data_IF_930264615082
#
_entry.id   IF_930264615082
#
_cell.length_a   1.000
_cell.length_b   1.000
_cell.length_c   1.000
_cell.angle_alpha   90.00
_cell.angle_beta   90.00
_cell.angle_gamma   90.00
#
_symmetry.space_group_name_H-M   'P 1'
#
loop_
_entity.id
_entity.type
_entity.pdbx_description
1 polymer ?
#
# COMPACT_ATOMS: atom_id res chain seq x y z
N UNK A 1 29.60 -13.76 -12.60
CA UNK A 1 29.27 -12.54 -13.35
C UNK A 1 27.84 -12.14 -13.00
N UNK A 2 27.22 -11.64 -12.77
CA UNK A 2 27.27 -10.74 -11.72
C UNK A 2 25.88 -10.85 -11.12
N UNK A 3 25.97 -10.44 -9.44
CA UNK A 3 24.79 -9.82 -8.68
C UNK A 3 23.53 -9.24 -9.23
N UNK A 4 22.88 -9.98 -8.99
CA UNK A 4 21.04 -9.78 -9.51
C UNK A 4 20.64 -8.92 -8.58
N UNK A 5 21.35 -8.96 -6.99
CA UNK A 5 20.29 -8.03 -5.91
C UNK A 5 20.19 -6.64 -6.39
N UNK A 6 18.72 -6.42 -6.39
CA UNK A 6 17.55 -5.53 -7.19
C UNK A 6 17.88 -4.37 -6.10
N UNK A 7 18.92 -3.43 -6.46
CA UNK A 7 19.64 -2.23 -5.59
C UNK A 7 18.31 -1.02 -5.52
N UNK A 8 16.98 -1.15 -5.73
CA UNK A 8 16.16 -0.71 -5.51
C UNK A 8 14.99 -1.09 -4.41
N UNK A 9 15.58 -2.54 -3.66
CA UNK A 9 14.33 -3.30 -2.59
C UNK A 9 15.52 -2.47 -1.36
N UNK A 10 17.13 -2.66 -1.27
CA UNK A 10 17.64 -2.12 -0.38
C UNK A 10 17.05 -0.93 0.33
N UNK A 11 16.99 -0.28 -0.87
CA UNK A 11 16.34 0.97 -0.31
C UNK A 11 15.33 1.40 1.02
N UNK A 12 14.48 0.31 0.31
CA UNK A 12 13.33 0.44 1.27
C UNK A 12 13.05 -0.46 2.34
N UNK A 13 14.12 -1.76 2.62
CA UNK A 13 14.57 -2.26 3.45
C UNK A 13 15.53 -1.44 4.71
N UNK A 14 16.15 -0.23 4.07
CA UNK A 14 17.03 0.05 4.73
C UNK A 14 16.43 1.54 5.57
N UNK A 15 14.88 1.70 5.04
CA UNK A 15 14.33 2.77 5.54
C UNK A 15 13.97 2.46 6.65
N UNK A 16 14.45 3.06 8.03
CA UNK A 16 14.35 3.29 9.27
C UNK A 16 12.76 2.60 9.51
N UNK A 17 11.54 3.50 8.94
CA UNK A 17 10.49 3.14 9.56
C UNK A 17 9.74 1.88 9.00
N UNK A 18 10.35 1.13 8.33
CA UNK A 18 9.92 -0.15 7.77
C UNK A 18 11.06 -0.98 8.54
N UNK A 19 12.21 -0.63 9.02
CA UNK A 19 13.56 -1.94 9.41
C UNK A 19 12.75 -1.31 10.90
N UNK A 20 12.65 -0.56 11.84
CA UNK A 20 11.94 -0.52 12.72
C UNK A 20 10.61 -1.55 13.37
N UNK A 21 9.81 -1.72 12.14
CA UNK A 21 9.17 -3.55 12.26
C UNK A 21 9.65 -4.24 12.25
N UNK A 22 10.76 -4.90 11.86
CA UNK A 22 11.57 -5.76 11.89
C UNK A 22 12.20 -6.23 13.16
N UNK A 23 12.66 -4.69 14.16
CA UNK A 23 13.69 -5.36 15.43
C UNK A 23 12.72 -5.59 16.87
N UNK A 24 11.33 -5.69 16.43
CA UNK A 24 10.64 -6.21 17.86
C UNK A 24 10.41 -7.19 18.11
N UNK A 25 11.81 -7.85 18.20
CA UNK A 25 11.39 -9.41 19.04
C UNK A 25 12.88 -9.31 20.01
N UNK A 26 12.87 -8.23 20.96
CA UNK A 26 13.40 -8.39 22.06
C UNK A 26 12.80 -7.34 23.47
N UNK A 27 12.49 -7.90 24.27
CA UNK A 27 11.18 -7.31 25.52
C UNK A 27 12.60 -6.36 26.33
N UNK A 28 11.34 -5.64 26.63
CA UNK A 28 12.09 -4.56 28.06
C UNK A 28 10.57 -4.15 28.52
N UNK A 29 10.54 -4.52 29.87
CA UNK A 29 8.99 -3.93 30.43
C UNK A 29 9.95 -2.75 31.36
N UNK A 30 9.21 -1.87 31.42
CA UNK A 30 9.37 -0.63 32.71
C UNK A 30 9.48 0.84 32.16
N UNK A 31 8.02 0.97 32.29
CA UNK A 31 7.32 2.68 32.67
C UNK A 31 5.94 2.84 32.77
N UNK A 32 5.78 4.24 33.94
CA UNK A 32 4.02 4.07 34.13
C UNK A 32 3.54 4.54 33.26
N UNK A 33 2.09 4.81 33.12
CA UNK A 33 1.25 5.06 32.00
C UNK A 33 0.79 6.62 32.10
N UNK A 34 1.16 7.54 31.11
CA UNK A 34 1.06 8.73 30.59
C UNK A 34 -0.14 8.47 29.51
N UNK A 35 -1.55 9.19 30.08
CA UNK A 35 -2.60 8.92 28.89
C UNK A 35 -2.14 10.05 27.63
N UNK A 36 -1.31 9.56 27.15
CA UNK A 36 -1.19 9.51 25.25
C UNK A 36 -0.10 8.11 24.50
N UNK A 37 -1.32 7.72 24.28
CA UNK A 37 -1.64 6.72 23.38
C UNK A 37 -0.12 7.10 21.96
N UNK A 38 1.36 6.63 22.29
CA UNK A 38 1.77 7.36 21.01
C UNK A 38 1.19 6.55 19.78
N UNK A 39 0.35 6.94 18.63
CA UNK A 39 -0.25 6.42 18.01
C UNK A 39 1.32 5.93 16.71
N UNK A 40 1.94 6.30 17.14
CA UNK A 40 3.40 5.78 16.07
C UNK A 40 3.85 4.79 16.21
N UNK A 41 3.58 3.90 17.48
CA UNK A 41 3.78 2.45 17.10
C UNK A 41 2.86 1.60 16.89
N UNK A 42 1.64 2.05 16.05
CA UNK A 42 0.30 1.46 15.92
C UNK A 42 1.00 0.88 14.12
N UNK A 43 0.21 -0.16 13.96
CA UNK A 43 0.23 -0.63 12.53
C UNK A 43 -0.85 -0.11 12.00
N UNK A 44 -0.28 0.64 10.58
CA UNK A 44 -1.09 1.23 9.63
C UNK A 44 -2.49 0.61 9.48
N UNK A 45 -3.16 -0.63 9.56
CA UNK A 45 -4.19 -1.34 9.47
C UNK A 45 -4.58 -1.73 10.99
N UNK A 46 -4.12 -0.71 12.09
CA UNK A 46 -4.54 -1.17 13.09
C UNK A 46 -5.77 -0.94 13.21
N UNK A 47 -7.30 -2.50 14.10
CA UNK A 47 -8.54 -1.88 14.08
C UNK A 47 -8.66 -0.71 14.80
N UNK A 48 -8.12 -0.01 15.46
CA UNK A 48 -8.10 1.33 16.34
C UNK A 48 -8.44 2.89 15.33
N UNK A 49 -8.05 2.66 14.05
CA UNK A 49 -7.87 3.44 13.54
C UNK A 49 -9.73 3.24 12.49
N UNK A 50 -10.12 2.31 12.59
CA UNK A 50 -12.03 2.47 11.84
C UNK A 50 -12.81 3.41 12.95
N UNK A 51 -12.15 3.15 14.40
CA UNK A 51 -12.88 4.61 15.18
C UNK A 51 -12.32 5.91 15.25
N UNK A 52 -10.67 6.11 15.04
CA UNK A 52 -10.28 7.39 14.93
C UNK A 52 -10.41 7.97 13.74
N UNK A 53 -10.06 7.42 12.64
CA UNK A 53 -10.15 7.87 11.22
C UNK A 53 -11.06 6.74 9.91
N UNK A 54 -12.21 6.87 10.10
CA UNK A 54 -12.95 5.63 9.59
C UNK A 54 -12.83 6.02 7.95
N UNK A 55 -12.26 7.17 7.34
CA UNK A 55 -12.62 7.69 6.15
C UNK A 55 -11.39 8.66 5.86
N UNK A 56 -10.06 8.18 6.11
CA UNK A 56 -9.17 8.68 5.59
C UNK A 56 -9.24 9.42 4.64
N UNK A 57 -8.19 10.67 4.17
CA UNK A 57 -7.93 11.54 2.91
C UNK A 57 -7.16 10.86 2.39
N UNK A 58 -7.29 10.12 1.33
CA UNK A 58 -6.25 9.39 0.33
C UNK A 58 -5.26 10.19 -0.15
N UNK A 59 -5.21 11.56 -0.29
CA UNK A 59 -4.45 12.33 -0.84
C UNK A 59 -2.94 12.32 0.93
N UNK A 60 -3.47 12.46 1.53
CA UNK A 60 -2.92 12.54 2.88
C UNK A 60 -2.28 11.48 3.23
N UNK A 61 -2.74 10.09 3.18
CA UNK A 61 -2.42 9.08 3.09
C UNK A 61 -1.32 8.54 2.12
N UNK A 62 -1.33 9.15 0.76
CA UNK A 62 -0.54 8.69 -0.38
C UNK A 62 0.73 9.19 -0.25
N UNK A 63 0.95 10.44 0.62
CA UNK A 63 1.84 11.75 0.60
C UNK A 63 2.71 10.78 2.02
N UNK A 64 1.74 10.05 3.00
CA UNK A 64 2.38 10.08 4.29
C UNK A 64 3.36 8.58 4.01
N UNK A 65 2.49 7.94 2.71
CA UNK A 65 3.29 6.57 2.47
C UNK A 65 4.06 6.51 1.93
N UNK A 66 4.02 7.63 0.71
CA UNK A 66 5.24 8.18 0.17
C UNK A 66 6.71 8.32 0.70
N UNK A 67 6.44 8.93 1.70
CA UNK A 67 7.18 9.35 2.62
C UNK A 67 8.15 8.34 3.62
N UNK A 68 7.00 7.84 4.46
CA UNK A 68 7.61 6.86 5.32
C UNK A 68 7.77 5.10 4.50
N UNK A 69 7.27 5.19 3.72
CA UNK A 69 7.30 3.33 3.10
C UNK A 69 8.34 3.49 1.75
N UNK A 70 7.66 4.66 0.87
CA UNK A 70 9.01 4.67 -0.85
C UNK A 70 9.73 5.49 -0.37
N UNK A 71 10.07 6.02 0.62
CA UNK A 71 11.00 6.91 0.98
C UNK A 71 11.53 7.84 0.27
N UNK A 72 10.36 8.99 -0.29
CA UNK A 72 9.92 9.58 -0.99
C UNK A 72 10.35 9.80 -2.25
N UNK A 73 10.62 8.34 -2.75
CA UNK A 73 10.71 8.27 -4.47
C UNK A 73 9.59 8.14 -5.31
N UNK A 74 7.85 8.29 -4.65
CA UNK A 74 7.02 9.11 -5.63
C UNK A 74 6.62 10.54 -6.17
N UNK A 75 6.79 10.75 -7.04
CA UNK A 75 5.98 12.42 -7.25
C UNK A 75 5.17 12.44 -6.97
N UNK A 76 4.72 13.80 -7.35
CA UNK A 76 3.19 13.94 -6.77
C UNK A 76 2.56 13.65 -7.38
N UNK A 77 1.76 12.72 -7.70
CA UNK A 77 0.78 12.13 -8.02
C UNK A 77 -0.65 12.15 -7.57
N UNK A 78 -1.88 12.57 -8.78
CA UNK A 78 -3.06 12.68 -8.29
C UNK A 78 -3.81 11.13 -7.59
N UNK A 79 -4.26 11.08 -6.36
CA UNK A 79 -4.99 10.09 -5.63
C UNK A 79 -6.56 10.63 -5.05
N UNK A 80 -7.04 9.93 -5.69
CA UNK A 80 -8.80 10.28 -6.41
C UNK A 80 -9.68 9.17 -5.81
N UNK A 81 -10.74 9.60 -4.83
CA UNK A 81 -12.10 8.63 -5.14
C UNK A 81 -12.47 8.46 -6.52
N UNK A 82 -12.71 7.56 -6.78
CA UNK A 82 -14.12 6.86 -8.23
C UNK A 82 -15.40 6.78 -7.74
N UNK A 83 -16.31 7.52 -8.15
CA UNK A 83 -17.77 7.42 -7.64
C UNK A 83 -18.43 6.44 -8.81
N UNK A 84 -17.73 5.18 -9.75
CA UNK A 84 -18.29 4.97 -11.21
C UNK A 84 -17.40 3.15 -10.90
N UNK A 85 -16.32 3.39 -10.52
CA UNK A 85 -15.72 2.14 -10.58
C UNK A 85 -16.25 1.06 -9.61
N UNK A 86 -16.67 -0.21 -10.19
CA UNK A 86 -17.47 -1.24 -9.28
C UNK A 86 -17.06 -2.40 -9.90
N UNK A 87 -15.63 -2.82 -10.17
CA UNK A 87 -14.71 -4.08 -10.93
C UNK A 87 -13.89 -4.33 -10.06
N UNK A 88 -13.39 -3.53 -9.86
CA UNK A 88 -11.80 -3.21 -8.71
C UNK A 88 -12.09 -2.42 -7.28
N UNK A 89 -11.63 -2.42 -6.79
CA UNK A 89 -10.76 -1.26 -5.19
C UNK A 89 -10.20 -0.46 -5.51
N UNK A 90 -9.39 -0.97 -6.91
CA UNK A 90 -8.29 0.38 -7.08
C UNK A 90 -7.69 0.51 -8.35
N UNK A 91 -7.10 1.17 -9.36
CA UNK A 91 -6.18 1.05 -10.52
C UNK A 91 -5.62 2.55 -10.37
N UNK A 92 -4.22 2.02 -10.98
CA UNK A 92 -3.00 3.03 -11.33
C UNK A 92 -3.51 3.16 -12.97
N UNK A 93 -3.32 4.57 -13.32
CA UNK A 93 -3.63 5.02 -14.84
C UNK A 93 -1.92 5.59 -14.99
N UNK A 94 -0.84 4.90 -15.29
CA UNK A 94 0.28 5.24 -16.24
C UNK A 94 0.61 6.01 -17.47
N UNK A 95 1.10 7.03 -17.73
CA UNK A 95 1.48 7.26 -18.58
C UNK A 95 2.34 7.70 -19.18
N UNK A 96 2.92 7.60 -20.67
CA UNK A 96 4.57 6.92 -21.19
C UNK A 96 4.89 7.94 -21.42
N UNK A 97 6.14 8.35 -21.99
CA UNK A 97 6.23 8.88 -23.38
C UNK A 97 6.86 8.49 -24.46
N UNK A 98 7.56 9.04 -25.64
CA UNK A 98 7.63 8.37 -26.75
C UNK A 98 8.70 7.08 -26.47
N UNK A 99 9.57 7.39 -25.68
CA UNK A 99 10.41 6.55 -25.22
C UNK A 99 10.46 5.50 -24.14
N UNK A 100 8.94 4.94 -23.86
CA UNK A 100 8.07 4.66 -22.67
C UNK A 100 8.68 4.65 -21.73
N UNK A 101 9.20 5.65 -20.89
CA UNK A 101 9.22 6.38 -19.70
C UNK A 101 8.11 6.84 -18.96
N UNK A 102 7.80 6.19 -17.46
CA UNK A 102 6.62 6.49 -16.75
C UNK A 102 7.09 8.21 -16.62
N UNK A 103 6.04 9.11 -17.23
CA UNK A 103 5.87 10.74 -16.71
C UNK A 103 4.86 11.06 -15.85
N UNK A 104 3.97 10.35 -15.84
CA UNK A 104 2.59 10.35 -15.08
C UNK A 104 1.90 9.12 -14.47
N UNK A 105 1.52 9.09 -13.16
CA UNK A 105 0.51 8.22 -12.89
C UNK A 105 -1.00 9.01 -12.16
N UNK A 106 -2.02 8.20 -12.35
CA UNK A 106 -2.69 9.01 -11.27
C UNK A 106 -3.51 7.60 -10.96
N UNK A 107 -3.57 7.41 -9.52
CA UNK A 107 -4.39 6.23 -9.03
C UNK A 107 -5.78 6.50 -8.70
N UNK A 108 -6.87 5.72 -8.87
CA UNK A 108 -8.28 5.94 -8.24
C UNK A 108 -8.79 4.62 -7.49
N UNK A 109 -9.41 5.07 -6.72
CA UNK A 109 -9.93 4.19 -5.34
C UNK A 109 -11.40 4.18 -5.43
N UNK A 110 -12.12 2.85 -5.71
CA UNK A 110 -13.54 2.35 -6.20
C UNK A 110 -14.26 2.93 -4.82
N UNK A 111 -14.97 4.15 -4.32
CA UNK A 111 -15.92 4.71 -3.47
C UNK A 111 -16.59 3.39 -3.26
N UNK A 112 -17.64 3.20 -4.68
CA UNK A 112 -19.07 2.14 -4.40
C UNK A 112 -18.93 0.41 -3.56
N UNK A 113 -17.14 0.72 -3.67
CA UNK A 113 -16.94 -0.85 -3.16
C UNK A 113 -15.68 -0.94 -1.28
N UNK A 114 -15.45 0.51 -1.98
CA UNK A 114 -14.97 0.52 -0.16
C UNK A 114 -15.75 1.52 0.95
N UNK A 115 -16.56 2.49 0.46
CA UNK A 115 -16.97 2.90 1.37
C UNK A 115 -18.11 1.48 2.06
N UNK A 116 -18.47 0.35 2.22
CA UNK A 116 -18.61 -0.89 2.90
C UNK A 116 -17.77 -1.83 3.01
N UNK A 117 -16.44 -1.10 3.07
CA UNK A 117 -15.39 -2.25 3.47
C UNK A 117 -14.74 -1.48 4.85
N UNK A 118 -13.74 -2.67 5.98
CA UNK A 118 -13.38 -1.43 6.66
C UNK A 118 -12.16 -0.96 6.19
N UNK A 119 -11.68 0.23 6.77
CA UNK A 119 -10.78 1.04 6.38
C UNK A 119 -9.29 0.38 6.06
N UNK A 120 -8.90 -0.45 6.61
CA UNK A 120 -7.88 -1.28 6.19
C UNK A 120 -7.90 -1.74 4.70
N UNK A 121 -9.32 -1.82 4.10
CA UNK A 121 -9.15 -2.42 2.99
C UNK A 121 -8.70 -1.22 1.79
N UNK A 122 -8.77 -0.46 2.12
CA UNK A 122 -8.41 1.47 1.60
C UNK A 122 -7.06 1.51 1.65
N UNK A 123 -6.75 1.00 2.76
CA UNK A 123 -5.09 1.15 2.82
C UNK A 123 -4.23 0.57 2.51
N UNK A 124 -5.00 -0.91 1.97
CA UNK A 124 -4.17 -2.31 1.46
C UNK A 124 -4.22 -1.48 -0.43
N UNK A 125 -5.68 -1.37 -0.64
CA UNK A 125 -5.79 -1.06 -2.00
C UNK A 125 -4.76 0.08 -2.42
N UNK A 126 -4.70 1.18 -1.75
CA UNK A 126 -4.00 2.20 -2.11
C UNK A 126 -2.55 1.89 -2.24
N UNK A 127 -2.04 1.26 -0.74
CA UNK A 127 -0.38 0.39 -0.80
C UNK A 127 -0.24 -0.33 -2.43
N UNK A 128 -1.06 -1.22 -2.43
CA UNK A 128 -1.27 -1.56 -3.85
C UNK A 128 -0.92 -1.17 -5.37
N UNK A 129 -2.07 -0.06 -5.31
CA UNK A 129 -1.35 0.32 -6.36
C UNK A 129 0.03 1.29 -6.83
N UNK A 130 0.09 1.85 -5.11
CA UNK A 130 1.58 2.65 -5.42
C UNK A 130 2.73 2.49 -5.60
N UNK A 131 2.30 0.55 -5.41
CA UNK A 131 3.46 -0.43 -6.02
C UNK A 131 3.45 -0.19 -7.30
N UNK A 132 2.47 0.02 -8.14
CA UNK A 132 2.69 -0.21 -9.38
C UNK A 132 3.01 1.20 -9.70
N UNK A 133 2.81 1.98 -9.26
CA UNK A 133 3.59 3.91 -9.40
C UNK A 133 4.81 3.71 -9.02
N UNK A 134 5.21 3.08 -7.72
CA UNK A 134 6.68 2.35 -8.06
C UNK A 134 7.36 2.29 -8.95
N UNK A 135 7.12 0.61 -9.35
CA UNK A 135 7.62 0.17 -10.61
C UNK A 135 7.36 0.73 -12.26
N UNK A 136 6.10 1.69 -12.24
CA UNK A 136 6.34 2.54 -13.23
C UNK A 136 7.62 3.71 -13.09
N UNK A 137 8.00 4.62 -12.63
CA UNK A 137 8.37 5.11 -11.78
C UNK A 137 10.31 4.85 -11.64
N UNK A 138 9.95 3.85 -11.39
CA UNK A 138 11.51 3.41 -10.91
C UNK A 138 11.72 1.95 -11.67
N UNK A 139 10.95 1.88 -13.16
CA UNK A 139 11.86 0.83 -14.09
C UNK A 139 11.75 -0.65 -13.62
N UNK A 140 11.35 -0.77 -12.53
CA UNK A 140 11.44 -2.60 -11.82
C UNK A 140 10.32 -3.13 -12.05
N UNK A 141 9.29 -2.98 -12.66
CA UNK A 141 8.06 -3.98 -13.59
C UNK A 141 8.42 -4.87 -14.40
N UNK A 142 8.69 -5.91 -13.86
CA UNK A 142 8.47 -7.57 -14.82
C UNK A 142 8.05 -6.96 -15.98
N UNK A 143 8.67 -7.90 -17.35
CA UNK A 143 8.03 -7.43 -18.59
C UNK A 143 7.04 -8.67 -18.92
N UNK A 144 6.06 -7.62 -18.77
CA UNK A 144 4.83 -8.37 -19.49
C UNK A 144 3.85 -9.12 -18.48
N UNK A 145 4.30 -8.91 -17.30
CA UNK A 145 3.74 -9.30 -15.58
C UNK A 145 3.56 -8.05 -14.82
N UNK A 146 2.05 -7.78 -14.71
CA UNK A 146 1.90 -6.79 -13.71
C UNK A 146 1.87 -6.44 -12.18
N UNK A 147 2.04 -8.35 -12.32
CA UNK A 147 2.36 -8.91 -10.79
C UNK A 147 3.29 -9.74 -10.79
N UNK A 148 4.50 -8.94 -11.14
CA UNK A 148 5.32 -10.38 -11.53
C UNK A 148 6.92 -10.55 -9.70
N UNK A 149 7.48 -11.15 -9.62
CA UNK A 149 8.05 -11.07 -8.69
C UNK A 149 8.76 -9.85 -8.24
N UNK A 150 9.00 -9.08 -8.61
CA UNK A 150 9.53 -7.86 -8.30
C UNK A 150 8.08 -7.06 -7.48
N UNK A 151 6.63 -6.68 -7.86
CA UNK A 151 5.79 -7.09 -7.26
C UNK A 151 5.32 -7.67 -6.17
N UNK A 152 5.38 -9.15 -6.41
CA UNK A 152 5.50 -10.24 -5.28
C UNK A 152 6.38 -9.85 -4.01
N UNK A 153 7.78 -9.56 -4.45
CA UNK A 153 8.52 -9.30 -3.14
C UNK A 153 8.30 -7.84 -2.87
N UNK A 154 7.27 -7.18 -3.39
CA UNK A 154 7.18 -5.96 -2.31
C UNK A 154 6.22 -6.23 -1.61
N UNK A 155 5.25 -6.63 -1.94
CA UNK A 155 3.79 -6.70 -1.43
C UNK A 155 4.00 -7.70 -0.19
N UNK A 156 5.07 -8.78 -0.45
CA UNK A 156 5.85 -9.75 1.01
C UNK A 156 6.40 -8.83 2.10
N UNK A 157 7.26 -8.37 1.59
CA UNK A 157 8.02 -7.09 2.42
C UNK A 157 6.87 -6.44 3.18
N UNK A 158 5.86 -5.58 2.57
CA UNK A 158 4.77 -4.89 3.41
C UNK A 158 4.21 -5.69 4.44
N UNK A 159 3.84 -6.94 3.70
CA UNK A 159 2.66 -7.43 4.58
C UNK A 159 3.59 -7.77 5.89
N UNK A 160 4.52 -8.54 6.07
CA UNK A 160 5.41 -9.25 6.86
C UNK A 160 5.46 -7.83 7.82
N UNK A 161 6.51 -6.56 7.67
CA UNK A 161 6.61 -5.44 8.17
C UNK A 161 5.32 -4.62 8.48
N UNK A 162 4.72 -4.47 7.99
CA UNK A 162 3.19 -3.49 8.72
C UNK A 162 2.01 -4.15 9.04
N UNK A 163 2.06 -5.77 9.01
CA UNK A 163 0.75 -6.53 9.34
C UNK A 163 0.00 -6.06 8.08
N UNK A 164 0.14 -5.75 7.34
CA UNK A 164 -1.20 -5.26 6.06
C UNK A 164 -1.29 -7.14 5.39
N UNK A 165 -2.47 -7.20 4.29
CA UNK A 165 -2.74 -8.23 3.76
C UNK A 165 -2.67 -7.82 2.27
N UNK A 166 -2.09 -6.85 1.62
CA UNK A 166 -2.12 -6.44 0.25
C UNK A 166 -2.11 -7.72 -0.51
N UNK A 167 -2.63 -7.89 -1.67
CA UNK A 167 -3.14 -9.20 -2.18
C UNK A 167 -2.72 -8.68 -3.37
N UNK A 168 -2.24 -9.55 -4.44
CA UNK A 168 -1.66 -9.02 -5.84
C UNK A 168 -3.56 -9.42 -6.61
N UNK A 169 -4.28 -9.08 -6.26
CA UNK A 169 -5.42 -8.91 -6.51
C UNK A 169 -6.19 -7.54 -6.20
N UNK A 170 -6.51 -6.44 -7.31
CA UNK A 170 -7.43 -5.35 -6.93
C UNK A 170 -8.49 -5.94 -7.35
N UNK A 171 -9.02 -7.08 -7.85
CA UNK A 171 -10.29 -7.04 -7.92
C UNK A 171 -11.08 -8.19 -6.82
N UNK A 172 -12.54 -7.34 -7.01
CA UNK A 172 -13.49 -7.47 -5.92
C UNK A 172 -13.62 -9.51 -5.27
N UNK A 173 -13.62 -9.74 -5.02
CA UNK A 173 -13.75 -11.50 -4.50
C UNK A 173 -15.43 -11.15 -4.50
N UNK A 174 -16.29 -10.87 -4.51
CA UNK A 174 -17.71 -10.72 -4.32
C UNK A 174 -17.83 -12.34 -4.11
N UNK A 175 -18.16 -12.34 -2.77
CA UNK A 175 -18.41 -13.33 -1.82
C UNK A 175 -20.16 -12.89 -1.86
N UNK A 176 -21.04 -13.45 -2.93
CA UNK A 176 -22.13 -13.20 -3.25
C UNK A 176 -22.52 -14.08 -1.89
N UNK A 177 -23.08 -13.77 -1.01
CA UNK A 177 -23.70 -14.85 0.54
C UNK A 177 -25.33 -15.21 -0.48
N UNK A 178 -25.23 -15.61 -1.08
CA UNK A 178 -26.45 -16.25 -1.50
C UNK A 178 -27.04 -16.77 -0.53
N UNK A 179 -28.43 -16.26 0.23
CA UNK A 179 -28.89 -17.05 0.74
C UNK A 179 -29.55 -18.62 0.18
N UNK A 180 -29.44 -19.46 0.70
CA UNK A 180 -30.13 -20.74 0.57
C UNK A 180 -31.42 -20.52 1.00
N UNK A 181 -32.77 -20.41 0.02
CA UNK A 181 -34.25 -20.18 0.69
C UNK A 181 -34.27 -21.63 1.36
N UNK A 182 -34.95 -21.82 2.39
CA UNK A 182 -35.48 -22.81 3.24
C UNK A 182 -36.32 -24.20 2.50
#
# INVERSE_FOLDING_TARGET
MSEGSHPTLYIILDNPDISYFYLEEENDISSPPTDQLTYSGLSIVDPIWETIDPNPNLQTLYNDFNERIFSGMLPEIEVKWSNRMTRATGACYPFFDEEGNCVQCRIYLSKPILELRPRRDTVETLLHEMIHAFQCFRKTKDEGDDHGPNFQNFVEILNNSLGTNITVSASVKVYVCVQQPS
#
